data_IF_948364980346
#
_entry.id   IF_948364980346
#
_cell.length_a   1.000
_cell.length_b   1.000
_cell.length_c   1.000
_cell.angle_alpha   90.00
_cell.angle_beta   90.00
_cell.angle_gamma   90.00
#
_symmetry.space_group_name_H-M   'P 1'
#
loop_
_entity.id
_entity.type
_entity.pdbx_description
1 polymer ?
#
# COMPACT_ATOMS: atom_id res chain seq x y z
N UNK A 1 13.17 -29.46 -5.44
CA UNK A 1 12.26 -29.68 -6.35
C UNK A 1 10.96 -29.28 -6.86
N UNK A 2 10.76 -28.36 -7.50
CA UNK A 2 9.28 -27.78 -7.93
C UNK A 2 8.20 -29.22 -8.20
N UNK A 3 7.39 -29.63 -7.50
CA UNK A 3 6.81 -30.73 -8.31
C UNK A 3 5.51 -29.91 -9.36
N UNK A 4 5.50 -30.66 -9.97
CA UNK A 4 5.25 -30.25 -11.66
C UNK A 4 3.44 -31.00 -11.22
N UNK A 5 2.61 -30.22 -10.64
CA UNK A 5 1.28 -30.87 -10.64
C UNK A 5 0.25 -30.73 -11.50
N UNK A 6 -0.14 -31.31 -12.80
CA UNK A 6 -0.31 -30.90 -14.48
C UNK A 6 -1.62 -30.67 -13.94
N UNK A 7 -2.63 -30.93 -13.27
CA UNK A 7 -4.03 -30.61 -12.36
C UNK A 7 -3.84 -29.15 -12.26
N UNK A 8 -2.82 -28.81 -11.28
CA UNK A 8 -3.10 -27.58 -10.58
C UNK A 8 -2.31 -25.97 -11.31
N UNK A 9 -0.95 -26.82 -12.21
CA UNK A 9 -0.69 -26.32 -12.90
C UNK A 9 -1.47 -25.48 -14.56
N UNK A 10 -2.63 -26.48 -14.62
CA UNK A 10 -3.58 -26.18 -15.90
C UNK A 10 -4.43 -25.33 -15.68
N UNK A 11 -5.45 -25.53 -14.38
CA UNK A 11 -6.01 -24.28 -13.31
C UNK A 11 -5.60 -23.29 -13.31
N UNK A 12 -4.36 -23.03 -12.68
CA UNK A 12 -3.17 -22.09 -12.94
C UNK A 12 -3.31 -21.20 -14.07
N UNK A 13 -2.67 -21.66 -14.93
CA UNK A 13 -2.44 -21.25 -16.13
C UNK A 13 -3.80 -20.31 -16.87
N UNK A 14 -5.07 -21.20 -16.70
CA UNK A 14 -6.49 -21.09 -16.99
C UNK A 14 -7.11 -20.08 -16.45
N UNK A 15 -6.91 -19.82 -15.18
CA UNK A 15 -7.48 -19.00 -14.19
C UNK A 15 -6.84 -17.63 -14.40
N UNK A 16 -5.43 -18.07 -14.47
CA UNK A 16 -4.08 -16.15 -15.15
C UNK A 16 -4.54 -15.53 -16.27
N UNK A 17 -4.54 -16.85 -17.42
CA UNK A 17 -5.37 -16.69 -18.55
C UNK A 17 -6.40 -15.25 -18.45
N UNK A 18 -7.29 -15.84 -17.77
CA UNK A 18 -9.18 -14.87 -17.50
C UNK A 18 -8.72 -13.86 -16.98
N UNK A 19 -7.42 -13.69 -16.17
CA UNK A 19 -7.45 -12.85 -15.32
C UNK A 19 -6.66 -11.34 -16.40
N UNK A 20 -5.48 -11.82 -16.99
CA UNK A 20 -5.41 -11.27 -17.97
C UNK A 20 -5.97 -10.65 -19.36
N UNK A 21 -6.57 -11.45 -19.69
CA UNK A 21 -7.98 -11.33 -20.75
C UNK A 21 -8.77 -10.39 -20.01
N UNK A 22 -9.60 -10.15 -18.73
CA UNK A 22 -10.22 -8.96 -18.44
C UNK A 22 -9.25 -7.92 -17.87
N UNK A 23 -7.80 -8.19 -17.49
CA UNK A 23 -6.71 -6.64 -17.74
C UNK A 23 -6.62 -6.18 -18.40
N UNK A 24 -6.68 -6.78 -19.83
CA UNK A 24 -6.39 -5.87 -21.31
C UNK A 24 -6.54 -4.41 -21.56
N UNK A 25 -8.41 -4.09 -21.16
CA UNK A 25 -9.18 -3.35 -21.15
C UNK A 25 -9.03 -2.30 -20.02
N UNK A 26 -7.81 -2.78 -18.91
CA UNK A 26 -7.65 -1.57 -17.66
C UNK A 26 -6.19 -1.39 -17.83
N UNK A 27 -6.21 -0.29 -17.41
CA UNK A 27 -5.02 0.55 -17.31
C UNK A 27 -5.16 1.58 -16.31
N UNK A 28 -4.07 1.49 -15.54
CA UNK A 28 -3.34 2.59 -14.64
C UNK A 28 -2.64 3.73 -14.95
N UNK A 29 -3.53 4.76 -15.00
CA UNK A 29 -2.60 6.07 -15.67
C UNK A 29 -2.87 7.43 -14.76
N UNK A 30 -1.82 8.29 -14.96
CA UNK A 30 -1.55 9.38 -13.99
C UNK A 30 -0.92 8.93 -12.57
N UNK A 31 0.01 7.81 -12.31
CA UNK A 31 0.24 7.34 -11.12
C UNK A 31 0.99 8.70 -10.47
N UNK A 32 0.83 9.06 -9.39
CA UNK A 32 1.24 10.30 -8.66
C UNK A 32 1.85 9.79 -7.33
N UNK A 33 3.07 9.93 -7.56
CA UNK A 33 3.75 9.17 -5.67
C UNK A 33 3.05 10.32 -4.88
N UNK A 34 2.56 9.91 -3.75
CA UNK A 34 2.12 10.41 -2.74
C UNK A 34 2.96 10.32 -1.29
N UNK A 35 3.86 10.53 -1.69
CA UNK A 35 5.16 10.41 -0.20
C UNK A 35 4.98 11.28 0.75
N UNK A 36 4.02 11.26 1.87
CA UNK A 36 3.52 11.99 2.89
C UNK A 36 4.11 11.51 4.43
N UNK A 37 4.47 12.32 5.25
CA UNK A 37 4.94 11.90 6.36
C UNK A 37 4.34 10.86 7.33
N UNK A 38 2.84 11.49 7.24
CA UNK A 38 1.15 11.23 7.54
C UNK A 38 0.89 9.93 7.08
N UNK A 39 1.36 9.10 6.01
CA UNK A 39 1.39 8.29 5.41
C UNK A 39 0.93 6.99 6.19
N UNK A 40 -0.26 5.90 5.99
CA UNK A 40 0.73 4.48 6.43
C UNK A 40 1.73 3.71 6.39
N UNK A 41 2.52 4.07 5.29
CA UNK A 41 3.19 3.00 5.09
C UNK A 41 4.80 4.25 4.59
N UNK A 42 4.80 5.86 5.38
CA UNK A 42 5.70 6.19 5.71
C UNK A 42 7.47 5.55 6.40
N UNK A 43 8.20 5.57 5.51
CA UNK A 43 9.33 6.43 4.40
C UNK A 43 8.92 5.19 3.59
N UNK A 44 7.79 4.69 3.18
CA UNK A 44 7.43 3.92 1.71
C UNK A 44 7.08 4.76 0.68
N UNK A 45 6.88 4.11 -0.50
CA UNK A 45 5.94 4.69 -1.12
C UNK A 45 4.43 4.19 -1.33
N UNK A 46 3.95 6.30 -1.38
CA UNK A 46 2.32 5.84 -1.76
C UNK A 46 1.95 5.97 -3.01
N UNK A 47 0.71 5.77 -3.42
CA UNK A 47 0.71 6.09 -4.73
C UNK A 47 -1.11 6.25 -5.09
N UNK A 48 -1.13 7.42 -5.75
CA UNK A 48 -2.80 7.45 -6.09
C UNK A 48 -2.72 7.18 -7.78
N UNK A 49 -3.65 6.87 -8.70
CA UNK A 49 -3.71 6.62 -9.73
C UNK A 49 -4.94 6.33 -10.49
N UNK A 50 -5.38 6.89 -11.61
CA UNK A 50 -6.78 6.89 -12.46
C UNK A 50 -6.74 5.04 -12.59
N UNK A 51 -7.83 4.23 -12.58
CA UNK A 51 -8.22 3.52 -13.20
C UNK A 51 -8.63 4.09 -14.91
N UNK A 52 -7.86 3.60 -15.67
CA UNK A 52 -8.71 3.49 -17.26
C UNK A 52 -9.39 2.37 -17.92
N UNK A 53 -10.06 2.46 -18.32
CA UNK A 53 -10.97 1.16 -19.27
C UNK A 53 -11.00 1.93 -20.61
N UNK A 54 -9.89 1.19 -21.71
CA UNK A 54 -9.80 1.90 -23.01
C UNK A 54 -9.59 3.35 -23.47
N UNK A 55 -8.87 3.80 -22.46
CA UNK A 55 -8.74 5.02 -22.09
C UNK A 55 -9.70 5.88 -21.68
N UNK A 56 -10.59 5.70 -21.05
CA UNK A 56 -11.77 6.19 -20.55
C UNK A 56 -11.26 6.41 -18.98
N UNK A 57 -11.22 7.73 -18.05
CA UNK A 57 -11.28 7.38 -16.91
C UNK A 57 -12.80 6.81 -16.07
N UNK A 58 -12.24 5.74 -15.06
CA UNK A 58 -13.51 4.85 -14.77
C UNK A 58 -13.69 4.93 -13.45
N UNK A 59 -12.82 5.39 -12.38
CA UNK A 59 -12.44 5.42 -11.37
C UNK A 59 -11.16 5.70 -10.48
N UNK A 60 -10.37 5.49 -9.21
CA UNK A 60 -9.30 5.37 -9.07
C UNK A 60 -9.08 4.18 -8.27
N UNK A 61 -7.39 4.21 -7.57
CA UNK A 61 -6.95 3.27 -6.73
C UNK A 61 -5.57 4.51 -5.97
N UNK A 62 -5.87 3.90 -4.75
CA UNK A 62 -5.26 4.68 -3.51
C UNK A 62 -4.27 3.25 -2.71
N UNK A 63 -2.92 3.10 -3.24
CA UNK A 63 -1.97 2.00 -2.60
C UNK A 63 -0.74 2.54 -2.02
N UNK A 64 -0.17 1.76 -1.58
CA UNK A 64 1.23 2.24 -0.64
C UNK A 64 2.47 0.94 -0.78
N UNK A 65 3.41 1.04 -0.18
CA UNK A 65 4.36 -0.56 -0.14
C UNK A 65 5.00 -0.05 0.69
N UNK A 66 5.51 -0.40 1.80
CA UNK A 66 5.93 -0.30 3.00
C UNK A 66 7.82 -0.22 2.67
N UNK A 67 8.23 0.47 3.85
CA UNK A 67 9.40 0.55 3.33
C UNK A 67 10.13 -0.77 3.69
N UNK A 68 9.49 -2.06 3.91
CA UNK A 68 10.53 -3.17 4.12
C UNK A 68 10.34 -3.83 2.37
N UNK A 69 9.14 -3.25 1.57
CA UNK A 69 9.09 -3.89 0.49
C UNK A 69 8.71 -5.34 0.16
N UNK A 70 7.83 -5.43 1.51
CA UNK A 70 7.72 -6.73 1.61
C UNK A 70 6.19 -6.85 1.53
N UNK A 71 5.26 -5.99 1.40
CA UNK A 71 3.70 -5.52 1.14
C UNK A 71 3.10 -4.85 0.69
N UNK A 72 2.25 -5.05 -0.48
CA UNK A 72 1.52 -4.06 -1.01
C UNK A 72 0.26 -4.02 -0.15
N UNK A 73 -0.35 -2.21 0.48
CA UNK A 73 -1.57 -1.92 1.18
C UNK A 73 -2.56 -1.37 -0.49
N UNK A 74 -3.61 -1.52 -0.03
CA UNK A 74 -4.44 -1.10 -0.63
C UNK A 74 -5.35 -0.20 0.17
N UNK A 75 -5.43 1.01 0.03
CA UNK A 75 -6.26 2.35 0.70
C UNK A 75 -7.54 2.56 0.36
N UNK A 76 -7.79 3.01 -1.00
CA UNK A 76 -8.92 2.83 -1.32
C UNK A 76 -8.92 1.84 -3.60
N UNK A 77 -9.93 1.32 -3.57
CA UNK A 77 -10.40 1.22 -4.89
C UNK A 77 -11.74 1.54 -5.64
N UNK A 78 -12.05 2.51 -6.14
CA UNK A 78 -13.09 3.64 -5.97
C UNK A 78 -13.14 2.74 -7.76
N UNK A 79 -14.28 2.62 -8.28
CA UNK A 79 -14.89 2.29 -9.54
C UNK A 79 -16.16 3.29 -9.74
N UNK A 80 -16.80 4.12 -10.29
CA UNK A 80 -17.27 4.93 -10.38
C UNK A 80 -19.05 3.75 -11.22
N UNK A 81 -19.99 4.32 -10.32
CA UNK A 81 -21.05 3.61 -10.29
C UNK A 81 -21.88 2.99 -11.47
N UNK A 82 -21.60 3.40 -12.55
CA UNK A 82 -22.09 2.97 -13.68
C UNK A 82 -21.11 1.83 -14.33
N UNK A 83 -20.05 1.82 -13.96
CA UNK A 83 -18.54 0.64 -14.16
C UNK A 83 -18.93 -0.35 -13.78
N UNK A 84 -19.44 -0.44 -12.70
CA UNK A 84 -19.34 -1.04 -11.37
C UNK A 84 -19.77 -2.56 -12.16
N UNK A 85 -19.28 -4.01 -11.29
CA UNK A 85 -19.98 -5.52 -11.58
C UNK A 85 -19.11 -5.58 -13.08
N UNK A 86 -18.44 -4.71 -13.56
CA UNK A 86 -17.70 -5.03 -14.43
C UNK A 86 -16.38 -6.19 -14.59
N UNK A 87 -16.10 -5.91 -13.41
CA UNK A 87 -14.89 -7.02 -12.86
C UNK A 87 -13.49 -5.71 -13.04
N UNK A 88 -13.80 -4.79 -13.07
CA UNK A 88 -12.47 -3.48 -13.29
C UNK A 88 -11.54 -3.95 -11.85
N UNK A 89 -12.26 -3.86 -10.80
CA UNK A 89 -11.07 -3.12 -9.33
C UNK A 89 -10.44 -5.15 -9.18
N UNK A 90 -11.08 -6.19 -9.45
CA UNK A 90 -10.17 -6.95 -9.78
C UNK A 90 -9.20 -6.87 -10.66
N UNK A 91 -9.41 -6.24 -11.72
CA UNK A 91 -8.29 -6.53 -12.76
C UNK A 91 -7.01 -5.28 -12.64
N UNK A 92 -7.56 -4.39 -11.21
CA UNK A 92 -6.83 -3.48 -10.76
C UNK A 92 -5.37 -4.31 -10.12
N UNK A 93 -6.54 -5.15 -8.87
CA UNK A 93 -5.40 -5.89 -7.78
C UNK A 93 -4.49 -6.94 -8.87
N UNK A 94 -5.35 -7.07 -9.56
CA UNK A 94 -4.22 -8.31 -10.82
C UNK A 94 -2.82 -7.71 -11.31
N UNK A 95 -3.71 -6.67 -12.18
CA UNK A 95 -2.48 -5.48 -12.38
C UNK A 95 -1.04 -5.15 -11.58
N UNK A 96 -1.13 -4.90 -10.23
CA UNK A 96 -0.65 -4.64 -9.08
C UNK A 96 0.16 -5.63 -9.08
N UNK A 97 -0.78 -6.84 -8.26
CA UNK A 97 0.09 -7.96 -8.42
C UNK A 97 1.49 -8.23 -9.79
N UNK A 98 0.94 -8.21 -10.59
CA UNK A 98 1.95 -8.30 -11.76
C UNK A 98 3.03 -7.54 -11.64
N UNK A 99 2.50 -6.45 -11.26
CA UNK A 99 3.64 -5.18 -11.57
C UNK A 99 4.48 -5.47 -10.36
N UNK A 100 4.31 -5.84 -8.94
CA UNK A 100 5.02 -5.50 -8.14
C UNK A 100 5.21 -7.29 -7.52
N UNK A 101 4.46 -7.91 -8.07
CA UNK A 101 4.80 -9.38 -6.80
C UNK A 101 4.61 -9.52 -5.56
N UNK A 102 3.96 -8.51 -4.90
CA UNK A 102 3.49 -8.52 -3.75
C UNK A 102 2.40 -9.10 -3.26
N UNK A 103 2.57 -10.06 -2.12
CA UNK A 103 1.02 -10.14 -1.39
C UNK A 103 0.26 -8.42 -0.87
N UNK A 104 -1.31 -8.48 -1.53
CA UNK A 104 -2.08 -7.50 -1.30
C UNK A 104 -2.52 -7.25 0.18
N UNK A 105 -2.62 -6.77 0.76
CA UNK A 105 -3.44 -6.45 2.31
C UNK A 105 -4.42 -4.82 2.09
N UNK A 106 -5.41 -4.90 1.89
CA UNK A 106 -6.41 -4.51 2.09
C UNK A 106 -6.43 -3.48 3.47
N UNK A 107 -6.28 -2.26 3.24
CA UNK A 107 -6.55 -1.16 4.66
C UNK A 107 -8.23 -0.88 4.76
N UNK A 108 -8.79 -0.87 5.59
CA UNK A 108 -9.89 -0.79 6.58
C UNK A 108 -11.19 -1.06 4.78
N UNK A 109 -11.43 -2.13 4.97
CA UNK A 109 -12.70 -2.38 3.98
C UNK A 109 -14.11 -2.20 4.44
N UNK A 110 -14.69 -1.21 3.83
CA UNK A 110 -15.70 -0.62 3.95
C UNK A 110 -16.93 -1.58 3.95
N UNK A 111 -17.93 -1.33 5.01
CA UNK A 111 -19.13 -2.54 5.33
C UNK A 111 -19.44 -3.42 3.95
N UNK A 112 -19.99 -2.46 2.67
CA UNK A 112 -20.54 -3.01 1.56
C UNK A 112 -19.45 -4.05 0.90
N UNK A 113 -18.36 -4.04 0.96
CA UNK A 113 -17.13 -4.28 -0.17
C UNK A 113 -16.92 -5.83 0.22
N UNK A 114 -17.46 -6.66 0.99
CA UNK A 114 -17.05 -7.78 2.04
C UNK A 114 -16.99 -8.73 0.68
N UNK A 115 -18.45 -8.96 0.28
CA UNK A 115 -18.57 -9.77 -0.74
C UNK A 115 -17.25 -9.81 -2.05
N UNK A 116 -17.14 -8.22 -2.47
CA UNK A 116 -15.86 -7.82 -3.41
C UNK A 116 -14.76 -8.50 -3.18
N UNK A 117 -14.26 -8.63 -1.56
CA UNK A 117 -12.36 -8.89 -1.32
C UNK A 117 -12.75 -10.43 -0.78
N UNK A 118 -13.86 -11.01 -0.60
CA UNK A 118 -13.98 -12.66 -0.87
C UNK A 118 -13.88 -13.22 -2.41
N UNK A 119 -14.38 -12.32 -2.81
CA UNK A 119 -14.23 -12.99 -4.16
C UNK A 119 -12.95 -12.63 -5.14
N UNK A 120 -12.35 -11.76 -4.61
CA UNK A 120 -11.41 -11.09 -4.93
C UNK A 120 -9.92 -12.26 -4.47
N UNK A 121 -9.99 -12.88 -3.23
CA UNK A 121 -9.51 -13.72 -2.37
C UNK A 121 -8.91 -15.07 -3.15
N UNK A 122 -10.66 -15.41 -3.66
CA UNK A 122 -10.71 -16.77 -4.15
C UNK A 122 -9.87 -17.00 -5.49
N UNK A 123 -10.01 -15.47 -6.04
CA UNK A 123 -9.85 -15.64 -7.63
C UNK A 123 -7.97 -15.56 -7.68
N UNK A 124 -8.03 -14.66 -6.74
CA UNK A 124 -6.27 -14.41 -6.97
C UNK A 124 -5.19 -15.50 -6.56
N UNK A 125 -5.79 -16.32 -5.07
CA UNK A 125 -5.45 -17.05 -4.55
C UNK A 125 -4.83 -18.36 -5.46
N UNK A 126 -6.11 -18.26 -6.47
CA UNK A 126 -5.92 -19.65 -6.98
C UNK A 126 -4.99 -18.96 -8.66
N UNK A 127 -4.75 -18.72 -8.51
CA UNK A 127 -3.27 -18.07 -9.59
C UNK A 127 -2.34 -17.47 -8.37
N UNK A 128 -1.85 -17.86 -7.67
CA UNK A 128 -0.33 -17.95 -6.37
C UNK A 128 -0.37 -16.36 -5.74
N UNK A 129 -1.55 -15.23 -6.22
CA UNK A 129 -1.59 -14.21 -5.92
C UNK A 129 -1.89 -13.84 -4.64
N UNK A 130 -1.87 -13.67 -3.90
CA UNK A 130 -1.85 -13.53 -1.97
C UNK A 130 -2.79 -12.09 -1.82
N UNK A 131 -4.12 -11.93 -1.19
CA UNK A 131 -4.82 -11.72 -0.82
C UNK A 131 -4.56 -11.44 0.73
N UNK A 132 -3.90 -10.90 0.88
CA UNK A 132 -3.71 -11.04 2.93
C UNK A 132 -5.20 -10.60 3.89
N UNK A 133 -5.47 -11.03 4.66
CA UNK A 133 -6.12 -10.35 5.79
C UNK A 133 -6.36 -8.75 5.99
N UNK A 134 -7.74 -7.69 6.32
CA UNK A 134 -7.66 -6.29 6.05
C UNK A 134 -6.90 -5.92 7.06
N UNK A 135 -6.38 -4.67 7.39
CA UNK A 135 -6.13 -4.46 8.59
C UNK A 135 -6.97 -3.41 8.75
N UNK A 136 -7.21 -3.53 10.01
CA UNK A 136 -8.32 -2.04 10.50
C UNK A 136 -7.64 -0.58 10.83
N UNK A 137 -8.49 0.08 11.06
CA UNK A 137 -8.16 1.41 11.41
C UNK A 137 -7.21 1.18 13.35
N UNK A 138 -7.74 0.58 14.01
CA UNK A 138 -7.42 0.25 15.56
C UNK A 138 -5.87 -0.69 15.33
N UNK A 139 -5.63 -1.28 14.38
CA UNK A 139 -4.62 -2.01 13.83
C UNK A 139 -3.78 -1.55 13.25
N UNK A 140 -3.47 -0.47 13.01
CA UNK A 140 -3.01 0.45 12.02
C UNK A 140 -0.95 0.53 12.62
N UNK A 141 -1.76 1.48 13.38
CA UNK A 141 -0.61 1.44 14.40
C UNK A 141 1.04 0.33 14.78
N UNK A 142 -0.07 -0.65 15.32
CA UNK A 142 0.28 -2.13 15.28
C UNK A 142 1.47 -2.62 14.21
N UNK A 143 0.61 -2.31 12.87
CA UNK A 143 1.72 -2.83 11.76
C UNK A 143 2.65 -1.88 11.09
N UNK A 144 2.45 -0.47 11.81
CA UNK A 144 3.89 0.21 11.91
C UNK A 144 4.92 -0.09 12.68
N UNK A 145 4.76 -0.78 13.25
CA UNK A 145 5.81 -1.11 14.88
C UNK A 145 7.13 -2.08 13.69
N UNK A 146 6.28 -2.99 12.59
CA UNK A 146 7.32 -3.93 11.95
C UNK A 146 8.49 -2.52 11.07
N UNK A 147 8.07 -1.43 10.73
CA UNK A 147 8.83 -0.16 10.05
C UNK A 147 9.50 0.90 10.85
N UNK A 148 8.89 0.73 11.91
CA UNK A 148 9.53 2.12 12.81
C UNK A 148 10.86 2.38 12.91
N UNK A 149 11.07 1.24 12.91
CA UNK A 149 12.90 1.38 13.40
C UNK A 149 13.50 1.96 12.05
N UNK A 150 12.90 2.03 10.55
CA UNK A 150 13.35 2.63 9.61
C UNK A 150 12.65 4.38 9.42
N UNK A 151 11.42 4.48 9.84
CA UNK A 151 10.81 6.41 9.99
C UNK A 151 12.28 7.23 10.79
N UNK A 152 12.87 7.96 9.46
CA UNK A 152 14.03 9.04 9.89
C UNK A 152 13.64 9.96 11.41
N UNK A 153 14.56 10.18 12.05
CA UNK A 153 14.27 11.30 12.90
C UNK A 153 14.02 12.32 12.00
N UNK A 154 12.84 13.09 13.02
CA UNK A 154 12.54 14.47 12.47
C UNK A 154 13.73 15.41 12.99
N UNK A 155 13.67 16.43 11.45
CA UNK A 155 14.92 17.47 11.46
C UNK A 155 14.85 18.18 12.63
N UNK A 156 13.83 18.58 13.39
CA UNK A 156 14.43 19.21 14.55
C UNK A 156 14.72 18.39 15.84
N UNK A 157 14.27 17.36 15.58
CA UNK A 157 14.68 16.78 17.05
C UNK A 157 16.55 16.41 16.19
N UNK A 158 16.83 16.11 15.23
CA UNK A 158 17.72 15.86 14.79
C UNK A 158 18.67 16.70 15.36
N UNK A 159 18.54 18.36 14.82
CA UNK A 159 18.71 19.52 15.23
C UNK A 159 19.22 19.75 16.54
N UNK A 160 17.89 19.63 17.75
CA UNK A 160 17.98 19.32 18.85
C UNK A 160 19.57 18.65 19.33
N UNK A 161 19.22 17.49 18.80
CA UNK A 161 20.70 16.68 19.25
C UNK A 161 21.98 16.80 19.06
N UNK A 162 22.24 17.25 17.51
CA UNK A 162 23.51 17.96 16.93
C UNK A 162 23.51 19.35 18.08
N UNK A 163 22.66 20.13 18.19
CA UNK A 163 22.54 21.33 19.04
C UNK A 163 23.23 21.22 20.31
N UNK A 164 22.82 19.85 21.20
CA UNK A 164 22.93 19.06 22.11
C UNK A 164 24.65 18.69 22.62
N UNK A 165 24.82 18.21 21.28
CA UNK A 165 25.96 17.56 21.18
C UNK A 165 27.27 18.37 20.67
N UNK A 166 26.84 20.01 20.77
CA UNK A 166 27.76 20.83 20.19
C UNK A 166 28.39 21.38 21.56
N UNK A 167 30.24 22.02 21.63
CA UNK A 167 30.63 22.62 22.62
C UNK A 167 29.74 23.82 23.25
N UNK A 168 29.06 24.23 22.28
CA UNK A 168 28.22 25.52 22.87
C UNK A 168 27.22 25.11 23.67
N UNK A 169 26.60 24.15 23.61
CA UNK A 169 25.65 23.41 24.37
C UNK A 169 25.54 24.40 26.17
N UNK A 170 26.57 23.81 27.14
CA UNK A 170 26.91 24.30 28.19
C UNK A 170 26.34 25.96 28.18
N UNK A 171 27.25 26.79 27.24
CA UNK A 171 26.57 28.07 27.15
C UNK A 171 25.18 28.53 27.30
N UNK A 172 24.59 27.61 25.95
CA UNK A 172 22.96 27.84 25.88
C UNK A 172 22.28 27.09 27.38
N UNK A 173 22.50 26.38 27.66
CA UNK A 173 22.08 25.76 28.65
C UNK A 173 22.04 26.26 30.01
N UNK A 174 22.94 26.92 30.29
CA UNK A 174 23.49 28.13 31.21
C UNK A 174 22.15 29.48 31.18
N UNK A 175 21.95 29.86 29.94
CA UNK A 175 21.50 31.02 29.72
C UNK A 175 19.95 30.97 29.63
N UNK A 176 19.34 29.48 29.05
CA UNK A 176 18.08 29.01 29.37
C UNK A 176 17.38 28.70 30.87
N UNK A 177 18.58 28.22 31.78
CA UNK A 177 18.32 28.11 32.82
C UNK A 177 18.19 29.55 34.18
N UNK A 178 19.07 30.79 33.73
CA UNK A 178 18.73 31.53 33.97
C UNK A 178 17.58 32.51 33.59
N UNK A 179 17.07 32.05 32.33
CA UNK A 179 15.51 32.88 31.89
C UNK A 179 14.93 31.94 32.67
N UNK A 180 14.85 30.65 33.18
CA UNK A 180 13.57 30.33 34.33
C UNK A 180 13.33 30.62 35.13
N UNK A 181 14.41 31.42 35.95
CA UNK A 181 14.48 31.74 37.10
C UNK A 181 14.24 33.14 37.24
N UNK A 182 13.45 34.04 36.51
CA UNK A 182 13.20 35.35 36.21
C UNK A 182 11.71 35.62 36.38
#
# INVERSE_FOLDING_TARGET
MDDFEPMRDYFYRRAAKTLNQRATAVRLANITPECQRDSFVFPGSDFAANIEVNGVAVGEVDYGINPLGDRLYINEIEVEPEHRRRGIALSVLWLLFQHHQLPIVPLHQRGDSFAFWSMARERLNAVGALIEDQIRTCELDAAKQRWQHLVPEPDHLRQIRELKASPEWPAIEARIKASEQS
#
